data_IF_810585283702
#
_entry.id   IF_810585283702
#
_cell.length_a   1.000
_cell.length_b   1.000
_cell.length_c   1.000
_cell.angle_alpha   90.00
_cell.angle_beta   90.00
_cell.angle_gamma   90.00
#
_symmetry.space_group_name_H-M   'P 1'
#
loop_
_entity.id
_entity.type
_entity.pdbx_description
1 polymer ?
#
# COMPACT_ATOMS: atom_id res chain seq x y z
N UNK A 1 94.90 -40.64 -16.54
CA UNK A 1 93.49 -40.78 -16.55
C UNK A 1 93.43 -42.34 -16.06
N UNK A 2 92.27 -42.31 -15.15
CA UNK A 2 91.78 -43.07 -14.08
C UNK A 2 92.19 -43.96 -12.83
N UNK A 3 91.35 -43.80 -11.56
CA UNK A 3 91.68 -44.57 -10.76
C UNK A 3 90.03 -44.61 -9.76
N UNK A 4 89.93 -45.91 -9.88
CA UNK A 4 89.30 -46.62 -9.16
C UNK A 4 88.84 -46.13 -7.50
N UNK A 5 88.32 -46.34 -6.85
CA UNK A 5 87.84 -46.98 -6.00
C UNK A 5 86.79 -46.57 -5.21
N UNK A 6 85.58 -47.42 -5.18
CA UNK A 6 84.56 -47.99 -3.76
C UNK A 6 84.35 -46.84 -2.39
N UNK A 7 83.65 -47.09 -1.63
CA UNK A 7 82.42 -47.55 -1.65
C UNK A 7 81.76 -47.04 -0.30
N UNK A 8 80.62 -47.08 -0.20
CA UNK A 8 80.06 -46.72 1.07
C UNK A 8 78.60 -46.15 1.11
N UNK A 9 77.32 -46.64 2.06
CA UNK A 9 76.68 -46.39 2.89
C UNK A 9 75.45 -46.15 2.53
N UNK A 10 74.19 -47.35 2.32
CA UNK A 10 73.45 -47.83 3.32
C UNK A 10 72.68 -46.68 3.70
N UNK A 11 71.49 -45.79 3.59
CA UNK A 11 70.26 -44.69 4.25
C UNK A 11 69.30 -44.30 2.55
N UNK A 12 68.13 -45.30 1.96
CA UNK A 12 66.99 -44.24 1.72
C UNK A 12 66.23 -45.34 1.30
N UNK A 13 66.42 -46.98 1.31
CA UNK A 13 65.54 -47.94 0.97
C UNK A 13 64.01 -48.15 1.96
N UNK A 14 64.17 -47.07 3.32
CA UNK A 14 63.02 -47.41 4.42
C UNK A 14 61.62 -46.77 4.37
N UNK A 15 62.10 -45.56 3.62
CA UNK A 15 60.89 -44.71 3.52
C UNK A 15 60.14 -44.78 2.47
N UNK A 16 60.23 -45.35 1.70
CA UNK A 16 59.16 -45.40 0.28
C UNK A 16 58.21 -46.27 0.41
N UNK A 17 57.84 -47.33 1.27
CA UNK A 17 56.47 -48.30 1.71
C UNK A 17 55.74 -47.97 2.19
N UNK A 18 55.71 -46.89 3.36
CA UNK A 18 55.18 -46.54 4.42
C UNK A 18 54.11 -45.88 4.51
N UNK A 19 54.45 -44.59 3.28
CA UNK A 19 52.79 -43.52 2.81
C UNK A 19 52.32 -44.38 1.64
N UNK A 20 51.80 -45.52 1.03
CA UNK A 20 51.00 -46.39 0.56
C UNK A 20 50.11 -46.74 0.74
N UNK A 21 49.51 -47.25 2.13
CA UNK A 21 49.29 -47.73 2.81
C UNK A 21 48.17 -47.50 3.84
N UNK A 22 48.12 -46.00 4.27
CA UNK A 22 47.47 -45.43 4.96
C UNK A 22 46.27 -44.22 4.87
N UNK A 23 46.17 -44.01 2.77
CA UNK A 23 45.59 -43.44 2.46
C UNK A 23 44.15 -44.12 1.47
N UNK A 24 43.98 -45.14 2.28
CA UNK A 24 42.78 -45.84 1.78
C UNK A 24 41.70 -46.20 2.60
N UNK A 25 41.16 -45.83 4.01
CA UNK A 25 40.18 -46.25 5.10
C UNK A 25 39.81 -45.11 5.64
N UNK A 26 39.94 -43.98 4.86
CA UNK A 26 39.64 -42.32 5.58
C UNK A 26 38.52 -42.08 4.59
N UNK A 27 37.88 -42.46 3.71
CA UNK A 27 36.93 -42.28 2.39
C UNK A 27 35.68 -42.49 2.39
N UNK A 28 35.08 -43.62 3.47
CA UNK A 28 33.97 -43.92 3.63
C UNK A 28 32.85 -43.45 5.30
N UNK A 29 33.04 -42.32 6.04
CA UNK A 29 32.65 -41.77 6.81
C UNK A 29 32.07 -40.59 6.98
N UNK A 30 32.18 -39.85 5.56
CA UNK A 30 31.78 -38.42 5.78
C UNK A 30 30.34 -38.03 4.65
N UNK A 31 29.69 -39.33 4.27
CA UNK A 31 28.33 -39.35 3.50
C UNK A 31 26.88 -39.43 4.31
N UNK A 32 27.29 -39.14 5.69
CA UNK A 32 25.77 -38.94 6.47
C UNK A 32 25.62 -37.37 7.80
N UNK A 33 26.31 -36.35 7.03
CA UNK A 33 25.90 -35.41 7.47
C UNK A 33 25.60 -34.11 6.24
N UNK A 34 24.98 -34.27 4.94
CA UNK A 34 24.75 -33.50 4.23
C UNK A 34 23.26 -33.99 3.60
N UNK A 35 22.33 -34.39 4.07
CA UNK A 35 21.00 -34.88 3.57
C UNK A 35 20.12 -34.55 5.04
N UNK A 36 20.33 -33.79 5.39
CA UNK A 36 19.28 -33.14 6.37
C UNK A 36 19.00 -31.55 6.29
N UNK A 37 18.53 -31.52 4.69
CA UNK A 37 17.87 -29.56 4.35
C UNK A 37 17.07 -29.65 3.41
N UNK A 38 16.06 -30.89 3.79
CA UNK A 38 15.09 -30.95 2.86
C UNK A 38 13.82 -30.85 3.59
N UNK A 39 12.74 -30.09 3.35
CA UNK A 39 11.27 -29.69 3.87
C UNK A 39 11.60 -29.10 4.96
N UNK A 40 11.74 -28.28 4.55
CA UNK A 40 10.85 -27.01 5.30
C UNK A 40 9.77 -26.12 4.25
N UNK A 41 8.74 -26.69 3.15
CA UNK A 41 7.96 -26.32 1.98
C UNK A 41 7.11 -26.22 3.47
N UNK A 42 6.57 -24.59 3.21
CA UNK A 42 5.48 -23.75 3.62
C UNK A 42 5.60 -22.19 3.92
N UNK A 43 7.16 -21.78 3.95
CA UNK A 43 7.25 -19.91 3.37
C UNK A 43 7.86 -19.61 2.46
N UNK A 44 7.21 -19.06 1.38
CA UNK A 44 8.31 -18.97 0.67
C UNK A 44 9.18 -17.83 1.52
N UNK A 45 10.35 -17.26 0.76
CA UNK A 45 10.97 -16.16 0.81
C UNK A 45 10.35 -14.85 1.55
N UNK A 46 10.64 -14.59 2.84
CA UNK A 46 9.94 -13.30 3.44
C UNK A 46 10.20 -12.22 2.24
N UNK A 47 9.28 -11.13 1.88
CA UNK A 47 9.41 -10.09 0.71
C UNK A 47 10.75 -9.22 1.36
N UNK A 48 11.03 -9.13 2.42
CA UNK A 48 12.97 -8.29 2.79
C UNK A 48 13.55 -9.18 2.51
N UNK A 49 13.53 -10.21 1.65
CA UNK A 49 14.53 -10.81 1.21
C UNK A 49 14.71 -11.11 -0.44
N UNK A 50 13.30 -10.38 -1.19
CA UNK A 50 13.45 -9.88 -2.26
C UNK A 50 14.38 -8.69 -3.01
N UNK A 51 14.88 -9.04 -3.85
CA UNK A 51 16.05 -8.06 -4.73
C UNK A 51 14.57 -7.36 -5.90
N UNK A 52 14.44 -6.18 -5.29
CA UNK A 52 13.55 -5.59 -5.48
C UNK A 52 14.04 -3.95 -6.29
N UNK A 53 14.52 -4.26 -7.41
CA UNK A 53 15.46 -3.19 -8.25
C UNK A 53 14.96 -1.47 -8.16
N UNK A 54 15.71 -0.60 -8.28
CA UNK A 54 15.33 0.71 -8.07
C UNK A 54 14.51 1.08 -8.86
N UNK A 55 14.65 0.73 -10.10
CA UNK A 55 14.47 1.54 -11.47
C UNK A 55 12.93 0.82 -12.05
N UNK A 56 13.01 -0.73 -11.51
CA UNK A 56 11.93 -1.61 -11.95
C UNK A 56 11.49 -2.46 -10.25
N UNK A 57 10.89 -1.37 -9.70
CA UNK A 57 11.01 -1.95 -8.40
C UNK A 57 9.42 -3.04 -8.12
N UNK A 58 9.01 -3.82 -9.39
CA UNK A 58 8.47 -4.70 -8.68
C UNK A 58 8.49 -5.84 -9.68
N UNK A 59 9.53 -5.72 -10.63
CA UNK A 59 10.09 -6.71 -11.41
C UNK A 59 10.19 -7.51 -10.75
N UNK A 60 9.35 -9.03 -11.56
CA UNK A 60 9.49 -10.19 -11.05
C UNK A 60 8.47 -10.52 -10.03
N UNK A 61 7.71 -9.94 -9.17
CA UNK A 61 7.19 -9.90 -8.74
C UNK A 61 5.71 -11.15 -8.73
N UNK A 62 5.57 -11.45 -9.77
CA UNK A 62 4.39 -12.23 -10.72
C UNK A 62 5.45 -13.50 -10.57
N UNK A 63 6.60 -13.64 -10.75
CA UNK A 63 7.35 -15.13 -10.89
C UNK A 63 7.36 -15.58 -9.09
N UNK A 64 6.51 -14.86 -8.29
CA UNK A 64 6.67 -15.02 -6.82
C UNK A 64 5.62 -15.04 -6.29
N UNK A 65 4.69 -15.74 -6.77
CA UNK A 65 3.31 -16.18 -6.01
C UNK A 65 2.99 -16.27 -4.33
N UNK A 66 3.82 -16.83 -4.07
CA UNK A 66 3.93 -17.40 -2.61
C UNK A 66 4.22 -16.04 -1.77
N UNK A 67 5.10 -15.08 -2.19
CA UNK A 67 5.48 -13.76 -1.58
C UNK A 67 4.23 -12.84 -2.06
N UNK A 68 3.00 -12.41 -3.06
CA UNK A 68 2.06 -11.86 -3.13
C UNK A 68 1.43 -11.16 -1.79
N UNK A 69 0.84 -12.45 -0.98
CA UNK A 69 -0.04 -11.98 0.61
C UNK A 69 0.91 -10.94 1.09
N UNK A 70 2.02 -11.51 1.36
CA UNK A 70 2.73 -10.40 2.40
C UNK A 70 3.26 -8.83 1.56
N UNK A 71 3.11 -8.80 0.54
CA UNK A 71 4.00 -7.52 -0.30
C UNK A 71 2.98 -6.91 -0.49
N UNK A 72 1.32 -7.34 -0.73
CA UNK A 72 0.22 -6.48 -0.84
C UNK A 72 -0.44 -6.07 -0.01
N UNK A 73 -0.24 -6.80 1.48
CA UNK A 73 -0.78 -6.34 2.60
C UNK A 73 0.72 -4.99 3.17
N UNK A 74 1.87 -4.75 2.28
CA UNK A 74 2.42 -3.97 2.33
C UNK A 74 2.24 -2.24 1.94
N UNK A 75 0.99 -2.49 1.30
CA UNK A 75 0.19 -1.14 0.96
C UNK A 75 -0.78 -0.92 1.52
N UNK A 76 -1.16 -0.20 2.90
CA UNK A 76 -2.01 -0.36 3.67
C UNK A 76 -3.07 0.70 3.33
N UNK A 77 -2.46 1.88 2.78
CA UNK A 77 -3.25 2.81 2.28
C UNK A 77 -4.60 2.50 1.51
N UNK A 78 -4.49 1.18 0.94
CA UNK A 78 -5.64 0.64 -0.09
C UNK A 78 -5.88 -0.48 0.37
N UNK A 79 -5.22 -0.94 1.62
CA UNK A 79 -5.61 -2.67 1.59
C UNK A 79 -7.10 -3.40 2.29
N UNK A 80 -7.96 -1.58 1.92
CA UNK A 80 -9.61 -2.44 2.03
C UNK A 80 -10.17 -1.88 0.86
N UNK A 81 -9.72 -1.07 -0.09
CA UNK A 81 -9.89 -0.77 -1.24
C UNK A 81 -9.80 -1.45 -2.25
N UNK A 82 -11.20 -1.64 -3.22
CA UNK A 82 -11.62 -2.49 -4.28
C UNK A 82 -12.03 -1.49 -5.34
N UNK A 83 -11.11 -1.65 -6.35
CA UNK A 83 -11.43 -1.27 -7.95
C UNK A 83 -11.90 -1.96 -8.94
N UNK A 84 -12.82 -1.29 -10.01
CA UNK A 84 -13.07 -1.78 -11.14
C UNK A 84 -11.44 -1.34 -12.11
N UNK A 85 -10.86 -2.41 -12.95
CA UNK A 85 -10.29 -2.22 -13.79
C UNK A 85 -10.97 -2.60 -15.49
N UNK A 86 -11.10 -1.64 -16.34
CA UNK A 86 -11.57 -1.66 -17.65
C UNK A 86 -10.80 -0.92 -18.49
N UNK A 87 -11.06 -1.28 -19.92
CA UNK A 87 -10.22 -0.45 -20.86
C UNK A 87 -10.99 0.73 -20.80
N UNK A 88 -9.84 1.92 -21.33
CA UNK A 88 -10.29 3.10 -21.26
C UNK A 88 -11.32 3.82 -21.73
N UNK A 89 -11.26 3.10 -22.91
CA UNK A 89 -12.52 3.21 -24.04
C UNK A 89 -13.93 3.10 -23.60
N UNK A 90 -13.89 2.44 -22.02
CA UNK A 90 -15.23 2.66 -21.56
C UNK A 90 -15.39 3.60 -20.05
N UNK A 91 -14.63 4.50 -20.08
CA UNK A 91 -14.56 5.43 -18.97
C UNK A 91 -15.59 5.93 -19.17
N UNK A 92 -16.34 6.90 -19.98
CA UNK A 92 -17.43 7.31 -19.72
C UNK A 92 -18.17 6.27 -19.14
N UNK A 93 -18.69 4.85 -19.15
CA UNK A 93 -19.76 4.54 -18.86
C UNK A 93 -19.87 4.23 -17.14
N UNK A 94 -18.42 4.15 -16.66
CA UNK A 94 -18.05 3.70 -15.56
C UNK A 94 -17.68 5.30 -15.16
N UNK A 95 -17.55 6.25 -15.69
CA UNK A 95 -17.78 7.47 -15.20
C UNK A 95 -19.11 7.99 -14.36
N UNK A 96 -20.17 7.54 -14.66
CA UNK A 96 -21.80 7.86 -14.81
C UNK A 96 -22.14 6.70 -14.05
N UNK A 97 -21.75 5.65 -13.83
CA UNK A 97 -22.29 4.24 -13.37
C UNK A 97 -23.78 4.06 -13.83
N UNK A 98 -24.24 4.57 -14.58
CA UNK A 98 -25.84 4.30 -15.40
C UNK A 98 -26.06 2.97 -14.99
N UNK A 99 -27.10 2.61 -14.44
CA UNK A 99 -27.26 0.52 -14.03
C UNK A 99 -27.95 0.13 -15.23
N UNK A 100 -28.54 0.79 -16.10
CA UNK A 100 -29.03 0.06 -17.11
C UNK A 100 -27.63 -0.19 -18.38
N UNK A 101 -26.84 0.73 -18.25
CA UNK A 101 -25.38 0.64 -19.50
C UNK A 101 -24.96 -0.93 -18.46
N UNK A 102 -24.41 -0.51 -17.33
CA UNK A 102 -23.53 -1.46 -16.50
C UNK A 102 -24.10 -2.99 -16.60
N UNK A 103 -25.31 -3.47 -17.07
CA UNK A 103 -26.00 -4.17 -16.98
C UNK A 103 -25.96 -5.45 -18.48
N UNK A 104 -25.08 -4.86 -18.96
CA UNK A 104 -24.56 -5.80 -20.04
C UNK A 104 -23.13 -5.96 -20.62
N UNK A 105 -22.64 -5.37 -19.80
CA UNK A 105 -20.89 -5.56 -19.25
C UNK A 105 -20.60 -7.06 -18.96
N UNK A 106 -19.52 -7.65 -18.91
CA UNK A 106 -18.92 -8.70 -18.54
C UNK A 106 -18.28 -8.56 -17.10
N UNK A 107 -18.57 -8.43 -16.44
CA UNK A 107 -17.48 -8.20 -15.19
C UNK A 107 -17.25 -9.74 -13.89
N UNK A 108 -15.85 -9.36 -14.24
CA UNK A 108 -15.83 -10.73 -13.70
C UNK A 108 -14.56 -10.36 -12.28
N UNK A 109 -14.78 -11.46 -11.07
CA UNK A 109 -13.66 -11.19 -10.16
C UNK A 109 -13.47 -12.31 -9.74
N UNK A 110 -12.32 -12.53 -8.55
CA UNK A 110 -11.89 -13.72 -8.06
C UNK A 110 -12.83 -13.81 -7.01
N UNK A 111 -12.99 -15.37 -6.96
CA UNK A 111 -13.81 -16.00 -5.32
C UNK A 111 -12.85 -15.81 -4.20
N UNK A 112 -13.58 -16.19 -2.83
CA UNK A 112 -12.90 -16.01 -1.91
C UNK A 112 -13.09 -14.18 -1.16
N UNK A 113 -13.20 -13.00 -2.53
CA UNK A 113 -13.19 -11.82 -2.09
C UNK A 113 -14.59 -11.35 -1.68
N UNK A 114 -14.98 -9.90 -1.23
CA UNK A 114 -15.65 -9.67 -0.63
C UNK A 114 -16.69 -9.24 -2.48
N UNK A 115 -15.93 -9.35 -3.48
CA UNK A 115 -16.45 -8.84 -4.91
C UNK A 115 -18.10 -8.61 -5.44
N UNK A 116 -18.58 -9.89 -4.83
CA UNK A 116 -20.29 -10.01 -4.75
C UNK A 116 -21.03 -8.92 -4.14
N UNK A 117 -20.70 -8.80 -3.28
CA UNK A 117 -21.07 -7.89 -2.26
C UNK A 117 -20.94 -6.41 -2.66
N UNK A 118 -20.29 -6.31 -2.91
CA UNK A 118 -19.88 -4.98 -3.35
C UNK A 118 -20.36 -4.50 -4.43
N UNK A 119 -20.63 -5.70 -5.62
CA UNK A 119 -21.20 -5.86 -7.22
C UNK A 119 -22.46 -5.44 -6.86
N UNK A 120 -23.54 -6.07 -5.62
CA UNK A 120 -25.02 -6.18 -4.72
C UNK A 120 -25.00 -4.33 -5.03
N UNK A 121 -23.99 -3.63 -3.79
CA UNK A 121 -24.04 -2.25 -3.31
C UNK A 121 -23.85 -1.71 -4.62
N UNK A 122 -23.27 -1.88 -5.30
CA UNK A 122 -22.82 -0.69 -5.62
C UNK A 122 -24.03 -1.01 -7.67
N UNK A 123 -24.57 -1.76 -6.91
CA UNK A 123 -26.10 -2.05 -8.31
C UNK A 123 -25.77 -2.81 -9.77
N UNK A 124 -24.47 -3.07 -10.08
CA UNK A 124 -23.95 -3.87 -11.01
C UNK A 124 -24.83 -5.25 -10.85
N UNK A 125 -24.80 -5.96 -11.96
CA UNK A 125 -25.33 -7.51 -12.32
C UNK A 125 -24.41 -8.41 -11.62
N UNK A 126 -24.55 -9.48 -11.36
CA UNK A 126 -23.54 -10.75 -10.92
C UNK A 126 -22.73 -10.89 -11.24
N UNK A 127 -21.69 -10.63 -10.46
CA UNK A 127 -19.90 -10.60 -11.40
C UNK A 127 -19.70 -12.49 -11.00
N UNK A 128 -19.15 -12.70 -12.20
CA UNK A 128 -18.67 -13.71 -12.62
C UNK A 128 -17.68 -14.23 -11.62
N UNK A 129 -17.67 -15.31 -10.52
CA UNK A 129 -16.52 -15.47 -9.47
C UNK A 129 -15.67 -16.59 -10.14
N UNK A 130 -14.31 -16.11 -10.21
CA UNK A 130 -13.07 -17.22 -10.63
C UNK A 130 -12.54 -17.66 -9.39
N UNK A 131 -12.29 -19.01 -9.29
CA UNK A 131 -11.40 -19.51 -8.17
C UNK A 131 -9.87 -18.34 -8.41
N UNK A 132 -9.41 -18.42 -7.50
CA UNK A 132 -8.28 -17.51 -7.06
C UNK A 132 -7.18 -18.48 -7.28
N UNK A 133 -6.58 -18.21 -8.18
CA UNK A 133 -4.76 -19.28 -7.98
C UNK A 133 -4.02 -18.34 -7.82
N UNK A 134 -3.21 -18.00 -7.49
CA UNK A 134 -1.86 -16.73 -6.98
C UNK A 134 -1.03 -17.07 -8.47
N UNK A 135 -1.11 -18.46 -8.84
CA UNK A 135 -0.29 -18.72 -10.28
C UNK A 135 -1.17 -18.02 -11.40
N UNK A 136 -2.38 -17.96 -11.41
CA UNK A 136 -3.18 -17.33 -12.16
C UNK A 136 -3.80 -15.67 -12.05
N UNK A 137 -2.95 -15.48 -11.10
CA UNK A 137 -3.38 -13.63 -10.62
C UNK A 137 -3.10 -12.84 -11.65
N UNK A 138 -2.93 -12.87 -13.15
CA UNK A 138 -2.86 -12.59 -13.93
C UNK A 138 -4.28 -12.52 -14.50
N UNK A 139 -4.62 -13.57 -14.50
CA UNK A 139 -6.01 -14.07 -15.71
C UNK A 139 -7.28 -12.88 -15.95
N UNK A 140 -7.56 -12.31 -15.25
CA UNK A 140 -8.37 -11.18 -15.58
C UNK A 140 -8.08 -9.83 -15.94
N UNK A 141 -7.06 -9.70 -15.28
CA UNK A 141 -6.93 -8.17 -16.16
C UNK A 141 -6.20 -8.54 -17.76
N UNK A 142 -5.44 -9.51 -18.06
CA UNK A 142 -5.29 -10.12 -19.60
C UNK A 142 -6.40 -10.40 -19.94
N UNK A 143 -7.58 -11.15 -19.37
CA UNK A 143 -9.10 -10.83 -20.25
C UNK A 143 -9.41 -9.76 -20.24
N UNK A 144 -9.44 -8.47 -19.53
CA UNK A 144 -10.04 -7.01 -20.01
C UNK A 144 -9.28 -6.63 -20.87
N UNK A 145 -8.16 -6.65 -20.83
CA UNK A 145 -7.15 -6.41 -22.35
C UNK A 145 -7.44 -7.15 -23.19
N UNK A 146 -7.48 -8.47 -23.80
CA UNK A 146 -8.07 -9.37 -24.53
C UNK A 146 -9.69 -8.81 -25.09
N UNK A 147 -10.67 -8.53 -24.32
CA UNK A 147 -11.71 -8.42 -24.31
C UNK A 147 -12.52 -9.09 -23.82
N UNK A 148 -12.01 -10.20 -23.83
CA UNK A 148 -12.86 -11.30 -23.36
C UNK A 148 -13.73 -10.67 -21.71
N UNK A 149 -13.83 -10.00 -20.87
CA UNK A 149 -13.82 -9.32 -20.04
C UNK A 149 -14.02 -7.65 -20.19
N UNK A 150 -15.41 -7.01 -19.93
CA UNK A 150 -15.77 -5.46 -19.95
C UNK A 150 -14.46 -5.02 -19.00
N UNK A 151 -14.68 -5.37 -17.60
CA UNK A 151 -14.12 -5.17 -16.42
C UNK A 151 -13.92 -6.14 -15.87
N UNK A 152 -12.88 -5.91 -14.75
CA UNK A 152 -12.44 -6.81 -13.61
C UNK A 152 -12.89 -5.98 -12.05
N UNK A 153 -13.51 -6.44 -11.03
CA UNK A 153 -13.78 -6.18 -10.34
C UNK A 153 -12.11 -7.10 -8.81
N UNK A 154 -11.76 -5.77 -8.69
CA UNK A 154 -9.97 -6.58 -7.99
C UNK A 154 -9.67 -5.80 -6.81
N UNK A 155 -9.28 -6.27 -5.78
CA UNK A 155 -8.67 -5.69 -4.41
C UNK A 155 -7.41 -4.62 -5.36
N UNK A 156 -7.46 -3.31 -4.51
CA UNK A 156 -6.37 -2.38 -5.32
C UNK A 156 -5.02 -2.84 -5.48
N UNK A 157 -4.57 -3.34 -4.07
CA UNK A 157 -2.99 -3.52 -4.01
C UNK A 157 -2.75 -4.49 -5.37
N UNK A 158 -3.49 -5.34 -5.20
CA UNK A 158 -3.80 -6.66 -6.41
C UNK A 158 -3.67 -5.92 -8.14
N UNK A 159 -4.78 -5.18 -8.24
CA UNK A 159 -4.46 -4.27 -9.08
C UNK A 159 -3.72 -3.49 -9.57
N UNK A 160 -3.54 -2.81 -9.21
CA UNK A 160 -2.21 -1.64 -9.16
C UNK A 160 -0.82 -3.07 -9.50
N UNK A 161 -0.33 -3.52 -8.86
CA UNK A 161 0.84 -4.37 -9.49
C UNK A 161 0.24 -4.85 -10.50
N UNK A 162 -1.20 -5.84 -10.91
CA UNK A 162 -1.40 -6.42 -12.12
C UNK A 162 -1.19 -5.53 -13.09
N UNK A 163 -1.49 -4.24 -13.25
CA UNK A 163 -2.34 -3.25 -14.12
C UNK A 163 -0.33 -2.57 -14.81
N UNK A 164 0.27 -2.64 -13.60
CA UNK A 164 1.32 -1.84 -14.19
C UNK A 164 2.64 -2.90 -14.76
N UNK A 165 2.35 -4.32 -14.48
CA UNK A 165 3.10 -5.17 -15.04
C UNK A 165 2.47 -5.83 -16.41
N UNK A 166 1.71 -5.57 -16.74
CA UNK A 166 0.96 -5.80 -18.09
C UNK A 166 0.02 -4.97 -18.51
N UNK A 167 -0.06 -3.72 -18.38
CA UNK A 167 -0.81 -3.07 -19.80
C UNK A 167 0.48 -1.72 -19.74
N UNK A 168 1.36 -2.51 -20.60
CA UNK A 168 2.57 -1.52 -21.18
C UNK A 168 1.79 -0.17 -22.26
N UNK A 169 0.76 -0.24 -22.81
CA UNK A 169 0.44 0.53 -23.50
C UNK A 169 -1.20 1.54 -23.12
N UNK A 170 -1.33 1.31 -21.63
CA UNK A 170 -1.96 2.58 -20.84
C UNK A 170 -3.38 2.39 -21.69
N UNK A 171 -3.63 0.89 -21.64
CA UNK A 171 -5.18 0.95 -22.52
C UNK A 171 -5.90 0.56 -21.23
N UNK A 172 -6.27 0.54 -20.05
CA UNK A 172 -6.98 0.36 -19.15
C UNK A 172 -7.08 1.75 -18.04
N UNK A 173 -8.02 1.46 -17.18
CA UNK A 173 -8.41 2.56 -16.24
C UNK A 173 -8.87 1.87 -14.95
N UNK A 174 -8.61 2.51 -13.87
CA UNK A 174 -9.35 2.02 -12.55
C UNK A 174 -10.36 3.21 -11.83
N UNK A 175 -11.15 2.24 -11.09
CA UNK A 175 -12.14 3.29 -10.43
C UNK A 175 -12.62 2.67 -9.50
N UNK A 176 -12.33 3.33 -8.12
CA UNK A 176 -12.52 2.76 -6.86
C UNK A 176 -14.50 2.84 -6.49
N UNK A 177 -14.49 1.52 -6.39
CA UNK A 177 -15.71 1.17 -5.66
C UNK A 177 -16.30 -0.26 -4.47
N UNK A 178 -17.51 0.26 -4.12
CA UNK A 178 -17.50 -0.35 -2.88
C UNK A 178 -17.38 0.27 -1.39
N UNK A 179 -17.91 -0.13 -0.58
CA UNK A 179 -17.39 0.44 0.93
C UNK A 179 -16.06 -0.26 1.71
N UNK A 180 -15.38 0.41 2.35
CA UNK A 180 -13.88 -0.56 3.14
C UNK A 180 -14.16 -1.66 3.49
N UNK A 181 -13.56 -2.99 2.64
CA UNK A 181 -13.81 -4.41 3.10
C UNK A 181 -12.44 -4.91 2.51
N UNK A 182 -12.40 -6.06 3.36
CA UNK A 182 -11.38 -6.78 3.33
C UNK A 182 -10.58 -7.29 2.53
N UNK A 183 -9.26 -7.87 2.70
CA UNK A 183 -8.75 -7.87 0.93
C UNK A 183 -9.29 -9.50 1.21
N UNK A 184 -9.02 -10.01 -0.24
CA UNK A 184 -9.21 -11.26 -0.73
C UNK A 184 -8.55 -12.62 0.59
N UNK A 185 -9.50 -13.78 0.82
CA UNK A 185 -9.23 -14.58 1.74
C UNK A 185 -7.43 -15.06 1.36
N UNK A 186 -7.56 -15.61 0.17
CA UNK A 186 -5.93 -15.70 -0.35
C UNK A 186 -4.91 -15.07 -0.55
N UNK A 187 -5.99 -13.86 0.20
CA UNK A 187 -4.20 -12.57 -0.37
C UNK A 187 -4.00 -12.01 1.33
N UNK A 188 -4.98 -12.33 2.35
CA UNK A 188 -4.85 -12.10 4.04
C UNK A 188 -3.20 -12.27 4.33
N UNK A 189 -2.56 -11.56 4.46
CA UNK A 189 -1.49 -11.98 5.43
C UNK A 189 -1.26 -10.68 6.31
N UNK A 190 -0.22 -10.85 7.41
CA UNK A 190 0.79 -9.93 8.13
C UNK A 190 2.08 -9.41 7.96
N UNK A 191 1.64 -8.16 7.43
CA UNK A 191 3.16 -7.54 7.30
C UNK A 191 4.35 -7.22 8.39
N UNK A 192 5.51 -8.48 7.96
CA UNK A 192 6.30 -8.56 8.70
C UNK A 192 7.53 -8.04 8.45
N UNK A 193 7.70 -7.08 7.36
CA UNK A 193 8.75 -6.07 6.99
C UNK A 193 8.48 -5.11 8.03
N UNK A 194 9.96 -4.63 8.48
CA UNK A 194 10.10 -3.11 8.93
C UNK A 194 9.83 -2.19 8.38
N UNK A 195 10.61 -2.06 7.09
CA UNK A 195 10.72 -1.54 6.07
C UNK A 195 9.63 -1.47 4.78
N UNK A 196 9.04 -0.73 4.65
CA UNK A 196 8.37 -0.55 3.07
C UNK A 196 8.80 -0.85 1.37
N UNK A 197 8.84 -2.00 1.49
CA UNK A 197 9.55 -2.59 0.20
C UNK A 197 9.12 -1.83 -0.74
N UNK A 198 10.46 -1.17 -1.97
CA UNK A 198 10.12 -0.22 -3.55
C UNK A 198 8.87 -1.23 -4.16
N UNK A 199 8.42 -2.05 -4.47
CA UNK A 199 7.45 -2.41 -5.10
C UNK A 199 6.24 -2.08 -4.66
N UNK A 200 6.29 -2.19 -2.79
CA UNK A 200 5.15 -1.69 -2.22
C UNK A 200 4.91 -0.11 -2.70
N UNK A 201 5.81 0.44 -2.44
CA UNK A 201 5.59 1.98 -2.32
C UNK A 201 5.23 2.19 -3.67
N UNK A 202 5.66 1.34 -5.28
CA UNK A 202 5.75 1.79 -6.38
C UNK A 202 4.14 1.80 -6.18
N UNK A 203 3.62 0.03 -6.37
CA UNK A 203 1.68 0.18 -6.22
C UNK A 203 1.59 0.80 -5.85
N UNK A 204 2.05 1.53 -4.20
CA UNK A 204 0.98 2.84 -3.60
C UNK A 204 1.03 4.36 -5.08
N UNK A 205 2.22 4.47 -4.86
CA UNK A 205 1.85 5.26 -6.25
C UNK A 205 1.33 5.31 -7.60
N UNK A 206 1.47 4.25 -8.34
CA UNK A 206 1.31 3.89 -9.16
C UNK A 206 -0.73 3.60 -8.93
N UNK A 207 -1.25 3.24 -7.96
CA UNK A 207 -2.92 3.87 -7.55
C UNK A 207 -2.87 5.26 -7.26
N UNK A 208 -2.48 5.79 -6.67
CA UNK A 208 -2.27 7.56 -6.40
C UNK A 208 -2.39 8.26 -7.94
N UNK A 209 -1.14 7.50 -9.21
CA UNK A 209 -1.26 8.26 -10.27
C UNK A 209 -2.60 7.99 -11.31
N UNK A 210 -3.31 6.51 -11.24
CA UNK A 210 -4.55 6.21 -11.87
C UNK A 210 -5.74 6.78 -11.19
N UNK A 211 -5.71 7.83 -10.10
CA UNK A 211 -6.72 8.43 -9.27
C UNK A 211 -7.60 7.59 -8.70
N UNK A 212 -6.97 6.25 -8.21
CA UNK A 212 -7.77 5.51 -7.26
C UNK A 212 -7.66 5.96 -5.77
N UNK A 213 -8.83 6.14 -4.77
CA UNK A 213 -9.15 6.73 -3.82
C UNK A 213 -9.12 5.71 -3.23
N UNK A 214 -8.73 5.85 -1.49
CA UNK A 214 -9.22 4.51 -0.63
C UNK A 214 -10.45 4.29 -0.72
N UNK A 215 -11.06 3.30 -0.35
CA UNK A 215 -12.44 3.11 -0.36
C UNK A 215 -13.39 3.84 1.07
N UNK A 216 -12.77 3.91 1.90
CA UNK A 216 -12.52 5.27 3.23
C UNK A 216 -13.58 6.20 2.59
N UNK A 217 -12.85 6.95 1.52
CA UNK A 217 -13.28 8.11 0.96
C UNK A 217 -14.42 8.62 0.42
N UNK A 218 -14.94 6.91 0.15
CA UNK A 218 -15.92 6.97 -0.57
C UNK A 218 -17.27 7.00 0.57
N UNK A 219 -17.42 6.48 1.86
CA UNK A 219 -18.04 6.75 3.05
C UNK A 219 -18.41 8.11 3.37
N UNK A 220 -18.88 8.62 3.71
CA UNK A 220 -19.28 9.92 4.14
C UNK A 220 -19.60 9.24 5.26
N UNK A 221 -19.21 10.38 6.59
CA UNK A 221 -19.17 10.01 8.05
C UNK A 221 -20.35 10.67 8.19
N UNK A 222 -21.39 9.56 9.23
CA UNK A 222 -22.86 10.49 9.63
C UNK A 222 -21.92 11.43 11.06
N UNK A 223 -22.66 12.42 11.27
CA UNK A 223 -22.11 13.41 12.24
C UNK A 223 -22.89 12.60 13.99
N UNK A 224 -24.02 11.68 13.29
CA UNK A 224 -24.31 10.84 14.56
C UNK A 224 -23.36 10.37 15.57
N UNK A 225 -22.61 9.55 14.52
CA UNK A 225 -21.25 9.14 15.20
C UNK A 225 -20.57 9.42 15.80
N UNK A 226 -20.52 11.28 15.40
CA UNK A 226 -19.64 11.95 16.51
C UNK A 226 -19.52 12.75 17.22
N UNK A 227 -21.30 12.62 17.74
CA UNK A 227 -21.71 13.85 18.59
C UNK A 227 -21.11 12.99 20.01
N UNK A 228 -21.04 12.07 20.32
CA UNK A 228 -20.37 11.63 21.69
C UNK A 228 -18.90 11.99 22.06
N UNK A 229 -18.30 12.59 20.59
CA UNK A 229 -16.89 13.07 21.30
C UNK A 229 -16.74 14.19 21.65
N UNK A 230 -16.01 14.66 22.22
CA UNK A 230 -15.48 16.12 23.30
C UNK A 230 -14.13 16.49 22.69
N UNK A 231 -14.02 17.90 22.32
CA UNK A 231 -12.70 18.32 22.08
C UNK A 231 -11.99 18.35 22.94
N UNK A 232 -10.35 17.96 22.32
CA UNK A 232 -9.18 17.55 23.43
C UNK A 232 -9.19 18.76 24.32
N UNK A 233 -8.67 18.00 25.83
CA UNK A 233 -8.32 19.09 26.75
C UNK A 233 -7.32 20.46 25.87
N UNK A 234 -6.86 21.41 26.18
CA UNK A 234 -6.80 22.77 25.91
C UNK A 234 -4.93 22.18 25.92
N UNK A 235 -4.32 21.97 24.71
CA UNK A 235 -2.64 21.94 24.89
C UNK A 235 -1.95 22.76 23.84
N UNK A 236 -1.04 23.32 24.31
CA UNK A 236 -0.48 24.12 23.68
C UNK A 236 0.74 23.62 22.77
N UNK A 237 1.34 22.49 23.53
CA UNK A 237 2.24 21.77 22.17
C UNK A 237 1.77 20.88 21.51
N UNK A 238 0.57 20.12 21.57
CA UNK A 238 -0.26 19.64 20.43
C UNK A 238 -0.45 20.88 19.58
N UNK A 239 -1.10 22.28 19.99
CA UNK A 239 -0.93 23.35 19.07
C UNK A 239 -0.15 23.39 18.52
N UNK A 240 0.69 23.73 19.32
CA UNK A 240 2.34 24.13 17.82
C UNK A 240 2.79 23.21 17.04
N UNK A 241 2.50 21.76 17.18
CA UNK A 241 3.19 20.57 16.31
C UNK A 241 1.77 20.69 15.22
N UNK A 242 0.40 20.94 16.02
CA UNK A 242 -1.01 21.38 14.42
C UNK A 242 -0.73 22.25 13.44
N UNK A 243 0.38 23.36 13.81
CA UNK A 243 0.60 24.18 12.90
C UNK A 243 1.50 23.79 11.67
N UNK A 244 2.25 22.62 11.33
CA UNK A 244 3.10 22.53 10.31
C UNK A 244 2.03 21.68 10.00
N UNK A 245 1.12 20.57 10.63
CA UNK A 245 -0.01 20.50 9.87
C UNK A 245 -1.03 20.86 8.83
N UNK A 246 -1.33 22.18 9.30
CA UNK A 246 -2.07 23.33 9.12
C UNK A 246 -1.40 23.71 7.90
N UNK A 247 -0.29 24.17 7.89
CA UNK A 247 0.43 24.93 7.10
C UNK A 247 0.51 23.83 5.92
N UNK A 248 0.55 22.59 6.05
CA UNK A 248 0.71 21.50 4.96
C UNK A 248 -0.46 20.92 3.65
N UNK A 249 -1.82 20.84 4.88
CA UNK A 249 -2.92 20.87 4.43
C UNK A 249 -4.27 21.95 4.23
N UNK A 250 -4.00 22.79 5.41
CA UNK A 250 -5.06 23.66 4.71
C UNK A 250 -4.80 25.20 4.51
N UNK A 251 -4.10 25.79 5.14
CA UNK A 251 -3.33 27.21 4.64
C UNK A 251 -3.61 27.32 2.98
N UNK A 252 -3.36 26.74 1.88
CA UNK A 252 -3.60 26.84 0.68
C UNK A 252 -5.05 27.39 0.76
N UNK A 253 -6.28 26.42 0.95
CA UNK A 253 -7.15 27.27 0.95
C UNK A 253 -7.57 27.69 2.25
N UNK A 254 -7.59 27.86 3.21
CA UNK A 254 -7.83 28.88 4.37
C UNK A 254 -6.92 30.08 4.47
N UNK A 255 -6.31 30.14 3.99
CA UNK A 255 -4.49 31.08 4.26
C UNK A 255 -3.90 30.79 5.25
N UNK A 256 -2.81 31.64 5.05
CA UNK A 256 -1.67 31.35 6.19
C UNK A 256 -2.35 31.70 7.49
N UNK A 257 -1.70 31.23 8.13
CA UNK A 257 -2.36 31.31 9.46
C UNK A 257 -3.71 31.36 9.94
N UNK A 258 -4.60 30.25 9.29
CA UNK A 258 -6.44 30.10 9.23
C UNK A 258 -7.24 31.83 9.20
N UNK A 259 -6.59 32.63 9.17
CA UNK A 259 -6.73 33.69 8.30
C UNK A 259 -7.64 34.10 6.46
N UNK A 260 -8.56 34.42 6.37
CA UNK A 260 -8.72 34.35 4.74
C UNK A 260 -7.85 35.52 4.30
N UNK A 261 -7.18 34.77 3.48
CA UNK A 261 -6.62 36.10 2.27
C UNK A 261 -7.23 36.12 0.94
N UNK A 262 -6.92 37.72 0.00
CA UNK A 262 -7.48 37.36 -1.49
C UNK A 262 -6.99 36.43 -2.03
N UNK A 263 -5.35 35.52 -1.49
CA UNK A 263 -5.51 34.56 -2.46
C UNK A 263 -5.49 32.99 -2.12
N UNK A 264 -6.60 33.33 -0.77
CA UNK A 264 -6.82 31.72 -0.38
C UNK A 264 -8.18 31.64 -1.31
N UNK A 265 -8.15 30.05 -1.53
CA UNK A 265 -8.94 29.96 -1.97
C UNK A 265 -10.64 29.52 -1.41
N UNK A 266 -11.03 30.01 -0.16
CA UNK A 266 -11.74 30.00 0.60
C UNK A 266 -12.06 30.62 1.15
N UNK A 267 -13.39 31.58 1.02
CA UNK A 267 -13.53 32.85 1.80
C UNK A 267 -14.00 32.63 3.05
N UNK A 268 -13.59 31.76 3.67
CA UNK A 268 -13.87 31.44 5.38
C UNK A 268 -12.75 31.66 6.24
N UNK A 269 -12.63 32.31 7.43
CA UNK A 269 -11.82 32.86 8.08
C UNK A 269 -12.16 31.83 9.49
N UNK A 270 -11.49 31.15 9.46
CA UNK A 270 -11.45 30.17 10.23
C UNK A 270 -11.35 30.39 12.02
N UNK A 271 -10.70 31.61 12.17
CA UNK A 271 -10.46 32.09 13.74
C UNK A 271 -11.73 32.64 14.12
N UNK A 272 -12.80 32.98 12.75
CA UNK A 272 -14.24 33.38 12.99
C UNK A 272 -14.88 32.19 12.65
N UNK A 273 -14.54 31.11 12.44
CA UNK A 273 -16.02 30.39 12.36
C UNK A 273 -15.79 29.55 13.42
N UNK A 274 -14.36 28.30 13.33
CA UNK A 274 -14.47 27.82 14.29
C UNK A 274 -15.13 27.73 15.94
N UNK A 275 -14.94 28.95 16.62
CA UNK A 275 -15.80 29.28 17.89
C UNK A 275 -16.94 28.67 17.67
N UNK A 276 -18.11 28.92 16.15
CA UNK A 276 -19.18 28.84 16.30
C UNK A 276 -19.83 27.06 15.82
N UNK A 277 -18.68 26.20 16.09
CA UNK A 277 -18.44 24.79 15.70
C UNK A 277 -18.64 23.89 16.68
N UNK A 278 -19.00 23.40 17.29
CA UNK A 278 -19.20 21.96 18.10
C UNK A 278 -17.91 20.94 17.56
N UNK A 279 -17.13 20.42 18.56
CA UNK A 279 -15.96 19.56 18.22
C UNK A 279 -16.26 18.61 16.94
N UNK A 280 -17.52 17.59 17.23
CA UNK A 280 -17.83 16.94 16.27
C UNK A 280 -17.85 17.38 14.68
N UNK A 281 -18.67 18.29 14.95
CA UNK A 281 -19.06 19.66 13.84
C UNK A 281 -17.51 19.46 13.06
N UNK A 282 -16.71 20.00 13.58
CA UNK A 282 -15.45 20.09 13.22
C UNK A 282 -14.59 19.03 12.43
N UNK A 283 -15.10 18.30 13.12
CA UNK A 283 -14.70 16.53 13.06
C UNK A 283 -15.71 16.07 11.76
N UNK A 284 -16.58 16.66 11.39
CA UNK A 284 -17.29 16.25 10.78
C UNK A 284 -17.31 16.88 9.11
N UNK A 285 -16.70 18.10 9.04
CA UNK A 285 -16.45 19.18 8.04
C UNK A 285 -14.85 18.50 7.41
N UNK A 286 -14.11 18.04 8.47
CA UNK A 286 -12.34 17.92 8.34
C UNK A 286 -12.58 16.97 7.61
N UNK A 287 -13.38 15.58 7.82
CA UNK A 287 -13.37 14.01 7.53
C UNK A 287 -14.28 14.37 6.24
N UNK A 288 -15.15 14.70 6.25
CA UNK A 288 -15.85 14.63 5.18
C UNK A 288 -15.42 15.53 3.66
N UNK A 289 -15.00 16.52 4.49
CA UNK A 289 -14.98 17.79 3.20
C UNK A 289 -16.04 18.49 2.71
N UNK A 290 -16.19 19.17 2.14
CA UNK A 290 -17.06 20.41 1.43
C UNK A 290 -17.08 19.74 -0.40
N UNK A 291 -17.49 18.66 -0.96
CA UNK A 291 -16.64 18.85 -2.42
C UNK A 291 -17.32 19.81 -3.17
N UNK A 292 -18.55 19.88 -2.78
CA UNK A 292 -19.39 20.95 -3.60
C UNK A 292 -19.05 22.38 -3.15
N UNK A 293 -17.84 23.19 -2.46
CA UNK A 293 -16.95 23.74 -2.15
C UNK A 293 -15.70 24.02 -2.67
N UNK A 294 -15.44 22.67 -2.86
CA UNK A 294 -13.62 22.61 -3.39
C UNK A 294 -12.99 21.77 -2.28
N UNK A 295 -13.72 21.90 -1.09
CA UNK A 295 -12.82 20.85 0.20
C UNK A 295 -13.35 20.05 0.28
N UNK A 296 -11.14 19.37 0.16
CA UNK A 296 -11.62 17.68 0.27
C UNK A 296 -11.92 16.98 1.88
N UNK A 297 -12.60 15.82 1.33
CA UNK A 297 -12.54 15.22 2.78
C UNK A 297 -10.74 14.90 3.36
N UNK A 298 -10.64 14.94 4.47
CA UNK A 298 -9.30 14.10 4.71
C UNK A 298 -9.46 12.47 5.46
N UNK A 299 -10.69 11.83 5.19
CA UNK A 299 -10.53 11.11 6.15
C UNK A 299 -9.56 9.76 5.38
N UNK A 300 -8.83 8.99 6.32
CA UNK A 300 -7.76 8.12 5.94
C UNK A 300 -6.59 9.30 5.21
N UNK A 301 -6.49 10.47 5.14
CA UNK A 301 -5.00 11.28 4.43
C UNK A 301 -4.53 12.21 5.80
N UNK A 302 -5.39 11.74 7.05
CA UNK A 302 -5.15 12.36 8.38
C UNK A 302 -5.42 11.57 9.39
N UNK A 303 -5.07 11.27 10.47
CA UNK A 303 -5.04 10.55 11.64
C UNK A 303 -5.63 11.62 12.19
N UNK A 304 -6.56 10.88 13.65
CA UNK A 304 -6.84 11.44 14.25
C UNK A 304 -6.47 12.59 15.28
N UNK A 305 -5.49 11.77 15.65
CA UNK A 305 -4.53 12.60 16.91
C UNK A 305 -4.05 13.70 15.86
N UNK A 306 -3.77 14.13 14.41
CA UNK A 306 -3.16 14.79 13.33
C UNK A 306 -4.25 16.20 13.30
N UNK A 307 -5.80 15.65 13.10
CA UNK A 307 -6.85 16.40 13.13
C UNK A 307 -6.65 17.57 14.30
N UNK A 308 -6.73 16.73 15.55
CA UNK A 308 -7.26 17.20 17.69
C UNK A 308 -5.81 18.05 17.15
N UNK A 309 -4.83 17.66 16.84
CA UNK A 309 -3.21 18.81 16.65
C UNK A 309 -3.83 19.75 15.95
N UNK A 310 -4.17 20.34 14.79
CA UNK A 310 -5.34 20.97 13.84
C UNK A 310 -6.10 21.90 14.50
N UNK A 311 -6.96 21.03 14.87
CA UNK A 311 -8.21 22.04 15.74
C UNK A 311 -7.75 22.69 17.19
N UNK A 312 -6.62 22.13 17.85
CA UNK A 312 -5.92 23.14 18.68
C UNK A 312 -5.23 24.43 18.70
N UNK A 313 -4.57 24.01 17.41
CA UNK A 313 -3.83 25.13 16.71
C UNK A 313 -4.95 26.59 16.30
N UNK A 314 -6.13 26.39 15.39
CA UNK A 314 -6.94 27.14 14.84
C UNK A 314 -7.62 27.39 16.23
N UNK A 315 -7.66 27.06 16.94
CA UNK A 315 -8.77 27.36 18.30
C UNK A 315 -7.56 28.11 19.58
N UNK A 316 -6.32 27.73 19.42
CA UNK A 316 -5.46 28.66 20.70
C UNK A 316 -5.30 29.93 19.03
N UNK A 317 -5.21 30.17 17.87
CA UNK A 317 -5.37 31.27 17.11
C UNK A 317 -6.43 31.95 17.33
N UNK A 318 -7.55 31.62 17.34
CA UNK A 318 -9.08 32.13 17.61
C UNK A 318 -9.35 33.01 19.15
N UNK A 319 -8.54 31.76 19.90
CA UNK A 319 -8.42 32.78 21.51
C UNK A 319 -7.33 33.77 21.31
N UNK A 320 -6.57 34.02 20.66
CA UNK A 320 -5.10 34.99 20.44
C UNK A 320 -4.07 34.40 21.80
N UNK A 321 -4.47 33.18 22.04
CA UNK A 321 -3.14 32.59 22.90
C UNK A 321 -1.65 32.01 21.80
N UNK A 322 -1.95 31.80 20.73
CA UNK A 322 -0.75 31.37 19.85
C UNK A 322 -0.81 32.69 18.81
N UNK A 323 0.07 33.16 18.54
CA UNK A 323 0.23 34.19 17.54
C UNK A 323 0.68 34.08 15.78
N UNK A 324 0.86 34.63 14.88
CA UNK A 324 1.07 33.68 13.88
C UNK A 324 2.73 34.25 13.76
N UNK A 325 3.07 33.31 12.82
CA UNK A 325 5.09 33.15 12.92
C UNK A 325 5.23 32.40 14.41
N UNK A 326 4.73 31.51 14.28
CA UNK A 326 5.04 30.82 16.21
C UNK A 326 6.64 30.31 16.24
N UNK A 327 7.35 31.57 16.90
CA UNK A 327 8.37 31.24 17.65
C UNK A 327 8.10 32.45 19.06
N UNK A 328 7.66 32.12 20.42
CA UNK A 328 6.91 32.64 21.41
C UNK A 328 7.95 33.54 21.68
N UNK A 329 6.96 35.24 21.69
CA UNK A 329 7.94 35.97 22.15
C UNK A 329 6.90 36.02 23.63
N UNK A 330 7.94 35.47 24.77
CA UNK A 330 7.38 35.53 26.03
C UNK A 330 7.19 37.39 26.51
N UNK A 331 5.91 37.17 27.47
CA UNK A 331 5.83 39.03 28.23
C UNK A 331 6.91 39.23 28.86
#
# INVERSE_FOLDING_TARGET
>A
MAAMTMDGGRRSERMRRGCRRAASRAGERTAWLLALAVAVAGAGAPIAAQEWGEEAPCAGALDHPDALPELLAAVPKYGNTYVLVYRDRLRQIFQDLVPAELAELRIAAYDGSPAAAIAEGALFRPVDLLPFDPQQATRLVADVLSGELDAALLWAPLAGLLVQELDFDYQLSLRTVGLPSPPPAALQAAVTAADVPPCADAIRGFLEGYGVLPAEKLVPIDIRDLLHLEAPPRDLEAARAGAALYAQHCARCHGPEAVASTDALAPVDLLVSLPRFSYPGFLYIVLNGRSQNGMPGFRGSLERQQIDAIYQYVRERAHGTLHAGGAGRRP
#
